data_IF_910783689130
#
_entry.id   IF_910783689130
#
_cell.length_a   1.000
_cell.length_b   1.000
_cell.length_c   1.000
_cell.angle_alpha   90.00
_cell.angle_beta   90.00
_cell.angle_gamma   90.00
#
_symmetry.space_group_name_H-M   'P 1'
#
loop_
_entity.id
_entity.type
_entity.pdbx_description
1 polymer ?
#
# COMPACT_ATOMS: atom_id res chain seq x y z
N UNK A 1 -10.24 37.95 9.59
CA UNK A 1 -8.82 37.80 9.93
C UNK A 1 -7.48 37.84 10.39
N UNK A 2 -7.27 39.69 10.61
CA UNK A 2 -6.48 40.19 11.18
C UNK A 2 -6.67 40.22 13.09
N UNK A 3 -7.74 40.19 13.46
CA UNK A 3 -7.96 39.91 14.83
C UNK A 3 -7.80 38.56 15.03
N UNK A 4 -8.26 37.70 14.21
CA UNK A 4 -8.18 35.99 15.08
C UNK A 4 -6.67 35.63 14.55
N UNK A 5 -5.90 35.70 13.54
CA UNK A 5 -4.07 36.06 13.40
C UNK A 5 -3.70 36.16 14.40
N UNK A 6 -3.68 36.99 15.70
CA UNK A 6 -3.53 37.76 16.50
C UNK A 6 -3.98 37.08 18.20
N UNK A 7 -4.73 36.51 18.19
CA UNK A 7 -5.68 35.63 18.88
C UNK A 7 -4.98 35.11 19.61
N UNK A 8 -5.00 34.88 21.26
CA UNK A 8 -4.12 34.11 21.83
C UNK A 8 -5.12 33.62 23.07
N UNK A 9 -5.29 32.27 23.03
CA UNK A 9 -6.00 31.31 23.87
C UNK A 9 -5.09 31.75 25.37
N UNK A 10 -5.92 32.37 26.13
CA UNK A 10 -5.92 32.60 27.51
C UNK A 10 -5.70 31.51 28.39
N UNK A 11 -4.42 31.36 29.20
CA UNK A 11 -4.49 29.80 29.50
C UNK A 11 -3.82 28.88 29.56
N UNK A 12 -3.62 29.10 27.74
CA UNK A 12 -2.90 27.94 26.86
C UNK A 12 -1.22 28.07 26.34
N UNK A 13 -0.58 27.16 26.98
CA UNK A 13 0.93 28.02 26.04
C UNK A 13 1.15 27.16 24.88
N UNK A 14 0.54 26.98 24.12
CA UNK A 14 0.28 26.72 22.94
C UNK A 14 -0.96 26.65 22.16
N UNK A 15 -0.80 27.11 21.31
CA UNK A 15 -2.23 27.38 20.59
C UNK A 15 -2.93 26.75 20.02
N UNK A 16 -4.37 26.65 20.24
CA UNK A 16 -5.30 25.39 19.86
C UNK A 16 -5.05 25.30 17.80
N UNK A 17 -4.90 24.21 17.45
CA UNK A 17 -5.11 23.97 16.27
C UNK A 17 -6.43 24.48 15.90
N UNK A 18 -7.49 24.27 16.65
CA UNK A 18 -8.50 25.30 15.73
C UNK A 18 -8.36 26.39 15.34
N UNK A 19 -7.54 27.35 16.09
CA UNK A 19 -7.20 28.38 15.33
C UNK A 19 -6.90 28.94 13.82
N UNK A 20 -5.73 28.03 13.69
CA UNK A 20 -5.31 27.92 12.19
C UNK A 20 -6.30 27.10 11.17
N UNK A 21 -7.44 26.00 11.96
CA UNK A 21 -8.32 25.67 10.77
C UNK A 21 -9.29 26.82 10.67
N UNK A 22 -9.96 27.75 11.82
CA UNK A 22 -10.96 28.49 11.46
C UNK A 22 -10.47 29.89 9.94
N UNK A 23 -8.76 30.25 10.74
CA UNK A 23 -8.76 30.99 9.41
C UNK A 23 -8.26 30.43 8.07
N UNK A 24 -7.89 29.66 7.81
CA UNK A 24 -8.08 28.30 6.77
C UNK A 24 -9.25 28.22 6.09
N UNK A 25 -9.89 28.09 6.85
CA UNK A 25 -11.74 27.78 6.71
C UNK A 25 -12.02 28.92 5.76
N UNK A 26 -12.00 30.08 6.38
CA UNK A 26 -12.51 31.68 5.96
C UNK A 26 -11.75 32.26 4.92
N UNK A 27 -10.61 31.89 4.76
CA UNK A 27 -9.64 32.22 3.70
C UNK A 27 -10.19 31.32 2.61
N UNK A 28 -10.34 30.11 2.74
CA UNK A 28 -10.66 28.98 1.64
C UNK A 28 -12.14 29.31 1.37
N UNK A 29 -13.11 29.35 1.80
CA UNK A 29 -14.41 29.82 2.12
C UNK A 29 -14.57 31.14 1.00
N UNK A 30 -13.65 32.18 1.45
CA UNK A 30 -13.51 33.86 0.48
C UNK A 30 -13.36 33.76 -0.96
N UNK A 31 -12.04 33.08 -1.22
CA UNK A 31 -11.92 32.29 -2.43
C UNK A 31 -12.56 31.57 -3.28
N UNK A 32 -13.22 30.34 -2.56
CA UNK A 32 -14.05 29.59 -3.40
C UNK A 32 -15.15 30.68 -3.44
N UNK A 33 -15.95 31.17 -3.00
CA UNK A 33 -17.31 32.54 -3.53
C UNK A 33 -16.26 33.04 -4.40
N UNK A 34 -15.18 33.87 -4.86
CA UNK A 34 -15.00 34.75 -5.74
C UNK A 34 -14.72 33.51 -6.95
N UNK A 35 -13.84 32.61 -6.88
CA UNK A 35 -13.92 31.50 -7.78
C UNK A 35 -14.90 31.35 -8.37
N UNK A 36 -15.91 31.07 -7.99
CA UNK A 36 -17.59 30.85 -8.12
C UNK A 36 -17.88 31.84 -8.96
N UNK A 37 -18.14 32.96 -8.45
CA UNK A 37 -18.74 34.13 -9.33
C UNK A 37 -17.56 34.40 -10.20
N UNK A 38 -16.67 34.31 -10.31
CA UNK A 38 -15.50 34.87 -11.53
C UNK A 38 -15.78 33.61 -12.20
N UNK A 39 -15.82 32.43 -12.08
CA UNK A 39 -15.63 31.22 -13.43
C UNK A 39 -16.94 30.98 -13.75
N UNK A 40 -17.91 30.90 -12.81
CA UNK A 40 -19.28 30.42 -13.35
C UNK A 40 -20.44 31.12 -13.42
N UNK A 41 -20.12 32.60 -12.64
CA UNK A 41 -21.29 33.58 -12.41
C UNK A 41 -21.94 32.92 -11.54
N UNK A 42 -22.07 32.47 -10.44
CA UNK A 42 -22.85 31.98 -9.36
C UNK A 42 -22.08 32.55 -8.47
N UNK A 43 -23.19 33.68 -7.52
CA UNK A 43 -23.12 34.32 -6.86
C UNK A 43 -23.26 34.04 -5.20
N UNK A 44 -23.82 32.50 -5.21
CA UNK A 44 -24.69 32.18 -4.41
C UNK A 44 -23.86 31.21 -3.55
N UNK A 45 -22.92 30.86 -2.51
CA UNK A 45 -22.65 29.32 -1.91
C UNK A 45 -23.51 28.62 -0.88
N UNK A 46 -23.67 27.51 -1.10
CA UNK A 46 -24.23 26.70 0.24
C UNK A 46 -23.35 25.96 0.91
N UNK A 47 -22.98 27.03 1.91
CA UNK A 47 -22.03 26.18 3.09
C UNK A 47 -22.30 24.90 3.85
N UNK A 48 -23.62 25.07 4.00
CA UNK A 48 -23.95 23.40 4.54
C UNK A 48 -24.19 22.15 3.63
N UNK A 49 -23.46 22.39 2.59
CA UNK A 49 -22.72 21.39 1.98
C UNK A 49 -21.15 21.32 2.14
N UNK A 50 -20.66 22.43 2.86
CA UNK A 50 -18.97 22.61 3.21
C UNK A 50 -18.43 22.13 4.06
N UNK A 51 -19.14 21.46 4.69
CA UNK A 51 -19.18 19.91 5.94
C UNK A 51 -18.99 18.61 5.84
N UNK A 52 -18.56 18.17 6.86
CA UNK A 52 -18.91 16.62 6.73
C UNK A 52 -20.12 15.76 7.54
N UNK A 53 -21.20 16.94 7.74
CA UNK A 53 -22.22 16.21 8.37
C UNK A 53 -22.98 15.15 7.28
N UNK A 54 -22.91 15.68 6.49
CA UNK A 54 -24.11 14.28 5.27
C UNK A 54 -23.25 12.96 4.82
N UNK A 55 -21.38 13.45 5.86
CA UNK A 55 -21.03 12.03 5.73
C UNK A 55 -21.22 11.02 6.69
N UNK A 56 -21.22 11.89 8.14
CA UNK A 56 -21.53 11.51 9.64
C UNK A 56 -22.87 10.67 9.78
N UNK A 57 -24.13 11.85 8.55
CA UNK A 57 -25.57 11.18 9.25
C UNK A 57 -25.19 9.54 8.02
N UNK A 58 -24.45 9.29 7.10
CA UNK A 58 -24.36 8.49 6.08
C UNK A 58 -23.92 7.41 6.96
N UNK A 59 -22.47 7.38 7.86
CA UNK A 59 -21.99 6.80 9.04
C UNK A 59 -23.37 5.95 10.08
N UNK A 60 -24.23 7.02 10.66
CA UNK A 60 -25.58 7.07 11.49
C UNK A 60 -26.61 5.86 10.87
N UNK A 61 -27.09 6.36 9.91
CA UNK A 61 -27.74 5.22 8.86
C UNK A 61 -27.10 3.85 8.96
N UNK A 62 -25.46 3.67 8.83
CA UNK A 62 -25.67 2.37 8.51
C UNK A 62 -25.14 1.83 10.13
N UNK A 63 -24.91 2.47 10.96
CA UNK A 63 -24.99 1.77 12.27
C UNK A 63 -26.36 1.15 12.57
N UNK A 64 -27.57 2.29 12.34
CA UNK A 64 -29.30 1.63 12.39
C UNK A 64 -29.42 0.51 11.71
N UNK A 65 -28.24 0.19 10.98
CA UNK A 65 -28.99 -1.13 10.18
C UNK A 65 -28.93 -2.44 11.03
N UNK A 66 -27.94 -2.34 11.51
CA UNK A 66 -27.61 -3.58 12.37
C UNK A 66 -28.02 -3.80 13.93
N UNK A 67 -29.20 -3.08 14.31
CA UNK A 67 -29.89 -3.34 15.60
C UNK A 67 -28.89 -2.24 16.46
N UNK A 68 -29.16 -3.50 17.69
CA UNK A 68 -28.30 -2.92 19.24
C UNK A 68 -26.56 -2.89 18.96
N UNK A 69 -26.24 -2.87 17.76
CA UNK A 69 -24.66 -2.61 17.11
C UNK A 69 -24.49 -1.76 16.99
N UNK A 70 -23.69 -0.76 17.89
CA UNK A 70 -23.23 0.85 17.50
C UNK A 70 -22.49 1.21 16.77
N UNK A 71 -21.19 -0.25 17.06
CA UNK A 71 -19.85 -0.39 16.49
C UNK A 71 -20.12 -1.56 15.47
N UNK A 72 -20.79 -1.49 13.92
CA UNK A 72 -20.01 -2.12 13.08
C UNK A 72 -18.62 -2.91 12.86
N UNK A 73 -18.84 -3.94 12.16
CA UNK A 73 -17.65 -4.74 11.83
C UNK A 73 -17.57 -3.98 10.01
N UNK A 74 -15.71 -3.69 9.83
CA UNK A 74 -16.06 -3.34 9.01
C UNK A 74 -16.60 -4.27 7.52
N UNK A 75 -17.65 -5.67 7.87
CA UNK A 75 -18.00 -6.37 6.60
C UNK A 75 -19.38 -6.05 6.63
N UNK A 76 -19.84 -4.93 8.23
CA UNK A 76 -20.78 -4.99 8.55
C UNK A 76 -21.43 -3.19 7.99
N UNK A 77 -20.64 -2.67 7.46
CA UNK A 77 -20.07 -1.59 7.20
C UNK A 77 -20.24 -1.52 5.41
N UNK A 78 -19.34 -2.29 5.14
CA UNK A 78 -19.29 -2.30 3.90
C UNK A 78 -20.62 -3.20 3.19
N UNK A 79 -21.30 -4.18 3.73
CA UNK A 79 -22.86 -4.53 3.65
C UNK A 79 -23.85 -3.74 3.14
N UNK A 80 -23.42 -2.78 4.65
CA UNK A 80 -24.77 -1.63 5.01
C UNK A 80 -24.51 -0.11 3.79
N UNK A 81 -23.28 -0.27 3.33
CA UNK A 81 -23.12 0.72 2.72
C UNK A 81 -23.60 0.63 1.24
N UNK A 82 -23.61 -0.95 0.66
CA UNK A 82 -23.91 -1.48 -0.61
C UNK A 82 -25.35 -1.67 -0.29
N UNK A 83 -26.06 -2.16 0.61
CA UNK A 83 -27.53 -1.86 1.15
C UNK A 83 -28.11 -0.59 1.02
N UNK A 84 -27.09 0.56 1.56
CA UNK A 84 -27.85 1.83 1.38
C UNK A 84 -27.48 2.79 -0.40
N UNK A 85 -26.85 1.99 -0.76
CA UNK A 85 -26.65 2.65 -2.27
C UNK A 85 -27.56 1.95 -2.84
N UNK A 86 -27.84 0.81 -3.11
CA UNK A 86 -29.38 0.15 -3.43
C UNK A 86 -30.50 0.60 -3.27
N UNK A 87 -30.69 1.05 -1.89
CA UNK A 87 -31.85 1.31 -1.70
C UNK A 87 -32.04 2.71 -1.96
N UNK A 88 -30.95 3.60 -2.11
CA UNK A 88 -31.06 5.19 -2.82
C UNK A 88 -31.52 5.13 -3.73
N UNK A 89 -30.53 4.34 -4.61
CA UNK A 89 -30.64 3.89 -6.38
C UNK A 89 -32.28 3.64 -6.95
N UNK A 90 -32.81 2.07 -5.92
CA UNK A 90 -34.14 1.44 -6.00
C UNK A 90 -35.44 3.12 -5.67
N UNK A 91 -34.95 4.08 -5.36
CA UNK A 91 -36.02 5.01 -4.66
C UNK A 91 -36.73 5.28 -5.62
N UNK A 92 -37.24 5.41 -6.93
CA UNK A 92 -38.11 6.33 -7.75
C UNK A 92 -38.91 7.30 -7.53
N UNK A 93 -38.07 8.10 -8.32
CA UNK A 93 -39.07 9.77 -7.84
C UNK A 93 -40.51 9.50 -7.77
N UNK A 94 -41.31 9.87 -6.76
CA UNK A 94 -42.79 9.51 -6.84
C UNK A 94 -43.72 10.50 -8.19
N UNK A 95 -42.63 11.13 -8.91
CA UNK A 95 -43.43 12.36 -9.55
C UNK A 95 -42.73 12.31 -10.65
N UNK A 96 -41.81 11.08 -11.46
CA UNK A 96 -41.35 11.04 -12.76
C UNK A 96 -41.41 10.23 -13.72
N UNK A 97 -41.73 10.00 -14.81
CA UNK A 97 -41.17 9.13 -15.53
C UNK A 97 -39.92 8.56 -16.15
N UNK A 98 -39.24 8.23 -15.17
CA UNK A 98 -37.47 8.37 -15.08
C UNK A 98 -37.48 6.62 -14.69
N UNK A 99 -38.29 6.04 -15.82
CA UNK A 99 -37.84 4.40 -15.82
C UNK A 99 -36.78 4.13 -16.42
N UNK A 100 -36.34 4.77 -17.37
CA UNK A 100 -34.94 4.66 -17.99
C UNK A 100 -33.66 5.05 -17.58
N UNK A 101 -33.38 5.74 -16.37
CA UNK A 101 -32.11 6.30 -15.92
C UNK A 101 -31.91 5.05 -14.77
N UNK A 102 -33.10 4.68 -14.56
CA UNK A 102 -32.57 3.24 -13.13
C UNK A 102 -32.32 2.01 -13.66
N UNK A 103 -33.58 1.63 -15.06
CA UNK A 103 -32.89 0.84 -16.52
C UNK A 103 -31.16 1.07 -16.67
N UNK A 104 -30.79 2.14 -17.16
CA UNK A 104 -29.65 2.61 -17.25
C UNK A 104 -27.89 2.30 -16.04
N UNK A 105 -28.81 2.55 -14.83
CA UNK A 105 -28.46 2.26 -13.58
C UNK A 105 -27.56 0.83 -13.22
N UNK A 106 -28.92 -0.11 -13.66
CA UNK A 106 -29.09 -1.04 -13.31
C UNK A 106 -28.17 -2.13 -14.26
N UNK A 107 -28.32 -2.03 -15.34
CA UNK A 107 -27.51 -2.33 -16.94
C UNK A 107 -26.31 -2.45 -16.49
N UNK A 108 -25.45 -1.02 -15.82
CA UNK A 108 -24.20 -0.85 -15.45
C UNK A 108 -23.48 -2.02 -14.25
N UNK A 109 -24.76 -1.94 -13.23
CA UNK A 109 -24.77 -2.91 -12.55
C UNK A 109 -24.23 -4.42 -12.72
N UNK A 110 -25.48 -4.90 -13.47
CA UNK A 110 -25.51 -6.25 -14.22
C UNK A 110 -24.14 -6.24 -14.53
N UNK A 111 -23.31 -5.46 -15.62
CA UNK A 111 -22.00 -5.47 -16.26
C UNK A 111 -20.78 -5.61 -14.94
N UNK A 112 -21.37 -5.53 -13.73
CA UNK A 112 -20.19 -5.92 -12.79
C UNK A 112 -19.64 -6.90 -12.58
N UNK A 113 -18.32 -7.65 -13.25
CA UNK A 113 -18.02 -8.86 -12.50
C UNK A 113 -18.57 -9.21 -11.36
N UNK A 114 -19.11 -10.64 -11.78
CA UNK A 114 -19.55 -11.37 -10.57
C UNK A 114 -18.64 -11.56 -10.01
N UNK A 115 -18.83 -11.83 -8.35
CA UNK A 115 -17.83 -12.47 -7.28
C UNK A 115 -18.37 -13.85 -6.44
N UNK A 116 -17.85 -14.51 -7.60
CA UNK A 116 -18.28 -15.94 -7.43
C UNK A 116 -17.51 -16.39 -6.07
N UNK A 117 -18.43 -16.46 -5.13
CA UNK A 117 -18.20 -17.00 -4.17
C UNK A 117 -18.66 -18.48 -3.78
N UNK A 118 -18.35 -19.09 -4.96
CA UNK A 118 -18.52 -20.36 -4.91
C UNK A 118 -17.22 -21.37 -4.69
N UNK A 119 -16.22 -21.07 -4.02
CA UNK A 119 -15.28 -22.00 -3.77
C UNK A 119 -15.76 -23.70 -2.69
N UNK A 120 -15.99 -24.87 -3.52
CA UNK A 120 -15.86 -26.40 -3.06
C UNK A 120 -14.13 -26.37 -2.74
N UNK A 121 -14.07 -26.65 -1.12
CA UNK A 121 -12.48 -27.26 -0.63
C UNK A 121 -12.70 -28.63 -1.06
N UNK A 122 -11.45 -28.09 -2.16
CA UNK A 122 -10.51 -29.38 -2.55
C UNK A 122 -9.40 -29.27 -2.04
N UNK A 123 -8.73 -30.33 -0.97
CA UNK A 123 -7.73 -30.42 -0.39
C UNK A 123 -6.99 -30.98 -1.83
N UNK A 124 -5.78 -30.46 -2.07
CA UNK A 124 -5.07 -31.66 -3.10
C UNK A 124 -3.38 -31.25 -3.26
N UNK A 125 -2.57 -31.65 -2.64
CA UNK A 125 -1.67 -32.11 -2.98
C UNK A 125 -0.41 -31.14 -3.34
N UNK A 126 0.95 -31.13 -3.01
CA UNK A 126 1.98 -30.72 -3.52
C UNK A 126 2.30 -30.25 -4.84
N UNK A 127 1.90 -29.37 -4.75
CA UNK A 127 2.08 -28.71 -6.85
C UNK A 127 2.93 -27.78 -6.81
N UNK A 128 4.27 -28.45 -7.49
CA UNK A 128 5.27 -27.83 -8.10
C UNK A 128 4.91 -26.29 -8.73
N UNK A 129 5.42 -25.08 -8.89
CA UNK A 129 5.38 -23.73 -9.26
C UNK A 129 5.32 -24.17 -10.77
N UNK A 130 4.23 -24.04 -11.41
CA UNK A 130 4.70 -23.49 -13.50
C UNK A 130 4.88 -22.20 -13.12
N UNK A 131 6.21 -22.40 -13.75
CA UNK A 131 6.61 -20.71 -14.25
C UNK A 131 6.87 -20.12 -15.72
N UNK A 132 5.78 -19.08 -16.18
CA UNK A 132 5.88 -18.64 -17.54
C UNK A 132 7.38 -18.78 -17.33
N UNK A 133 7.95 -18.24 -18.89
CA UNK A 133 9.90 -17.91 -19.42
C UNK A 133 9.37 -16.20 -19.80
N UNK A 134 7.89 -15.72 -20.24
CA UNK A 134 7.92 -14.70 -20.15
C UNK A 134 7.79 -13.59 -19.20
N UNK A 135 8.87 -13.22 -18.20
CA UNK A 135 9.15 -12.19 -17.60
C UNK A 135 9.25 -10.98 -17.67
N UNK A 136 8.66 -10.17 -17.27
CA UNK A 136 8.22 -8.70 -18.14
C UNK A 136 9.28 -7.97 -16.64
N UNK A 137 10.51 -7.27 -17.70
CA UNK A 137 11.74 -6.54 -17.52
C UNK A 137 11.07 -5.53 -16.14
N UNK A 138 12.09 -5.61 -15.29
CA UNK A 138 12.02 -4.29 -14.03
C UNK A 138 11.89 -3.16 -14.84
N UNK A 139 10.81 -1.91 -14.63
CA UNK A 139 10.77 -0.32 -15.20
C UNK A 139 12.33 -0.06 -14.36
N UNK A 140 12.89 1.42 -15.15
CA UNK A 140 13.97 1.61 -14.33
C UNK A 140 13.98 2.32 -12.78
N UNK A 141 12.56 3.07 -12.94
CA UNK A 141 11.80 3.31 -11.29
C UNK A 141 11.92 1.95 -10.62
N UNK A 142 11.49 1.24 -10.76
CA UNK A 142 11.30 -0.30 -10.15
C UNK A 142 12.79 -0.70 -10.03
N UNK A 143 13.35 -1.28 -10.62
CA UNK A 143 14.86 -1.18 -10.66
C UNK A 143 15.65 -0.88 -9.34
N UNK A 144 15.29 0.71 -9.48
CA UNK A 144 15.98 1.45 -8.21
C UNK A 144 15.26 1.60 -7.23
N UNK A 145 14.34 0.90 -7.08
CA UNK A 145 13.15 0.93 -5.95
C UNK A 145 13.74 -0.56 -5.36
N UNK A 146 13.90 -1.38 -6.06
CA UNK A 146 14.08 -2.93 -5.87
C UNK A 146 15.85 -2.89 -5.08
N UNK A 147 16.46 -2.24 -5.80
CA UNK A 147 17.91 -2.17 -5.42
C UNK A 147 18.06 -1.67 -4.00
N UNK A 148 16.96 -0.66 -3.59
CA UNK A 148 17.09 -0.16 -2.11
C UNK A 148 16.45 -0.94 -1.36
N UNK A 149 15.61 -1.82 -1.94
CA UNK A 149 14.91 -2.76 -1.03
C UNK A 149 15.75 -3.84 -0.85
N UNK A 150 16.68 -4.33 -1.33
CA UNK A 150 17.77 -5.32 -1.72
C UNK A 150 19.01 -5.07 -0.44
N UNK A 151 18.89 -4.13 -0.07
CA UNK A 151 19.57 -3.27 1.11
C UNK A 151 19.41 -3.80 2.47
N UNK A 152 18.04 -3.33 2.65
CA UNK A 152 17.12 -3.79 3.30
C UNK A 152 17.21 -5.16 3.93
N UNK A 153 17.05 -6.09 2.65
CA UNK A 153 16.79 -7.69 3.31
C UNK A 153 18.16 -7.83 3.62
N UNK A 154 19.10 -7.51 2.95
CA UNK A 154 20.53 -7.95 3.48
C UNK A 154 20.75 -7.31 5.28
N UNK A 155 20.20 -6.44 5.46
CA UNK A 155 20.29 -5.98 6.57
C UNK A 155 19.35 -6.64 7.32
N UNK A 156 18.66 -7.03 7.31
CA UNK A 156 17.39 -7.93 7.66
C UNK A 156 18.28 -9.31 8.58
N UNK A 157 18.74 -10.07 7.26
CA UNK A 157 19.89 -11.14 7.39
C UNK A 157 20.67 -11.14 7.94
N UNK A 158 21.78 -10.12 7.78
CA UNK A 158 22.74 -9.76 8.74
C UNK A 158 22.82 -9.43 9.74
N UNK A 159 21.15 -8.80 10.22
CA UNK A 159 21.12 -8.45 11.75
C UNK A 159 20.48 -10.37 12.87
N UNK A 160 20.18 -10.68 12.23
CA UNK A 160 19.79 -12.50 12.13
C UNK A 160 20.79 -13.29 11.90
N UNK A 161 22.32 -13.34 11.07
CA UNK A 161 23.58 -13.99 10.70
C UNK A 161 24.38 -13.59 10.83
N UNK A 162 25.22 -13.17 11.98
CA UNK A 162 26.46 -12.31 11.90
C UNK A 162 27.65 -12.83 12.05
N UNK A 163 28.15 -12.68 10.36
CA UNK A 163 28.82 -13.17 9.58
C UNK A 163 29.67 -11.96 8.54
N UNK A 164 31.00 -12.09 9.06
CA UNK A 164 31.86 -10.93 8.64
C UNK A 164 31.48 -11.30 6.72
N UNK A 165 32.24 -12.85 6.47
CA UNK A 165 32.28 -13.30 5.45
C UNK A 165 30.76 -12.78 4.38
N UNK A 166 29.68 -13.23 4.81
CA UNK A 166 28.42 -12.71 3.96
C UNK A 166 28.56 -11.37 4.16
N UNK A 167 28.49 -10.57 5.26
CA UNK A 167 28.78 -8.76 4.81
C UNK A 167 29.84 -8.46 3.83
N UNK A 168 30.82 -8.91 3.88
CA UNK A 168 32.08 -8.47 2.57
C UNK A 168 31.28 -9.05 1.05
N UNK A 169 30.69 -10.27 1.51
CA UNK A 169 30.43 -10.58 -0.05
C UNK A 169 28.74 -9.97 -0.61
N UNK A 170 28.03 -9.24 0.10
CA UNK A 170 27.06 -9.19 0.06
C UNK A 170 26.58 -7.27 0.20
N UNK A 171 28.02 -6.83 0.68
CA UNK A 171 27.60 -5.28 0.98
C UNK A 171 29.14 -4.44 0.68
N UNK A 172 28.74 -3.75 -0.38
CA UNK A 172 29.79 -2.68 -0.90
C UNK A 172 30.54 -1.78 0.06
N UNK A 173 31.51 -2.11 0.15
CA UNK A 173 32.56 -1.56 1.73
C UNK A 173 32.32 0.14 1.33
N UNK A 174 32.07 1.03 2.58
CA UNK A 174 32.22 2.55 2.85
C UNK A 174 33.31 2.71 1.78
N UNK A 175 34.11 2.73 1.30
CA UNK A 175 35.17 3.46 0.82
C UNK A 175 35.47 2.70 -0.86
N UNK A 176 34.13 2.39 -1.15
CA UNK A 176 33.84 2.26 -2.85
C UNK A 176 32.44 2.19 -2.94
N UNK A 177 31.25 3.11 -1.76
CA UNK A 177 30.46 3.74 -2.64
C UNK A 177 30.78 4.72 -3.49
N UNK A 178 30.25 3.96 -4.34
CA UNK A 178 30.08 4.88 -5.65
C UNK A 178 28.60 4.92 -6.68
N UNK A 179 28.38 5.84 -7.06
CA UNK A 179 26.68 5.69 -8.02
C UNK A 179 27.47 5.76 -9.51
N UNK A 180 27.65 4.14 -9.98
CA UNK A 180 28.27 3.63 -11.02
C UNK A 180 26.77 3.38 -12.03
N UNK A 181 25.63 2.51 -11.26
CA UNK A 181 25.07 2.76 -11.98
C UNK A 181 23.53 3.78 -12.04
N UNK A 182 22.28 3.52 -13.07
CA UNK A 182 21.58 4.35 -12.83
C UNK A 182 20.32 3.70 -11.99
N UNK A 183 20.38 2.56 -11.45
CA UNK A 183 19.67 1.44 -10.31
C UNK A 183 20.26 2.12 -8.78
N UNK A 184 21.26 3.21 -8.85
CA UNK A 184 21.84 3.47 -7.56
C UNK A 184 20.63 4.87 -7.22
N UNK A 185 20.36 5.74 -8.06
CA UNK A 185 20.09 6.61 -7.86
C UNK A 185 18.74 7.00 -6.82
N UNK A 186 17.76 6.14 -6.72
CA UNK A 186 17.28 6.65 -5.53
C UNK A 186 17.37 6.12 -4.01
N UNK A 187 18.79 5.22 -4.09
CA UNK A 187 19.08 4.57 -2.83
C UNK A 187 20.23 6.30 -2.33
N UNK A 188 20.97 6.57 -3.94
CA UNK A 188 21.75 8.27 -3.48
C UNK A 188 20.70 8.94 -2.63
N UNK A 189 19.88 9.61 -3.89
CA UNK A 189 18.77 10.47 -2.84
C UNK A 189 18.22 10.34 -1.63
N UNK A 190 18.15 9.05 -1.42
CA UNK A 190 17.40 8.98 -0.12
C UNK A 190 18.51 8.58 1.28
N UNK A 191 19.49 8.77 1.37
CA UNK A 191 20.55 8.84 2.15
C UNK A 191 20.74 10.70 2.30
N UNK A 192 19.92 11.19 2.58
CA UNK A 192 19.87 12.63 3.17
C UNK A 192 20.78 12.96 4.08
N UNK A 193 22.04 13.30 4.44
CA UNK A 193 23.44 13.36 5.15
C UNK A 193 23.46 14.76 5.05
N UNK A 194 23.51 15.28 6.33
CA UNK A 194 23.87 17.00 6.28
C UNK A 194 25.81 16.97 6.00
N UNK A 195 25.97 16.20 6.15
CA UNK A 195 27.29 15.86 6.06
C UNK A 195 27.70 15.75 4.21
N UNK A 196 27.95 16.75 3.65
CA UNK A 196 29.05 17.05 2.40
C UNK A 196 30.04 15.82 2.39
N UNK A 197 30.03 15.26 1.51
CA UNK A 197 30.59 13.83 1.20
C UNK A 197 30.35 12.03 1.52
N UNK A 198 29.58 11.85 2.49
CA UNK A 198 28.97 10.27 2.17
C UNK A 198 28.10 10.30 1.44
N UNK A 199 28.79 9.67 -0.09
CA UNK A 199 27.70 8.98 -0.47
C UNK A 199 26.77 8.21 -0.08
N UNK A 200 25.79 7.60 -0.39
CA UNK A 200 24.85 6.99 0.41
C UNK A 200 24.99 7.05 1.95
N UNK A 201 25.00 7.99 2.69
CA UNK A 201 25.17 7.80 4.07
C UNK A 201 25.61 6.24 4.88
N UNK A 202 24.33 5.69 5.58
CA UNK A 202 24.41 4.71 6.15
C UNK A 202 23.76 3.41 5.94
N UNK A 203 23.66 3.56 4.50
CA UNK A 203 22.45 2.52 3.71
C UNK A 203 23.17 1.58 3.53
N UNK A 204 22.86 0.15 3.68
CA UNK A 204 23.54 -0.88 3.36
C UNK A 204 22.83 -1.41 1.89
N UNK A 205 24.30 -1.31 0.96
CA UNK A 205 23.67 -1.07 -0.32
C UNK A 205 24.65 -2.99 -1.13
N UNK A 206 23.78 -3.48 -1.86
CA UNK A 206 24.25 -4.78 -1.78
C UNK A 206 25.42 -4.79 -3.21
N UNK A 207 26.02 -5.43 -3.05
CA UNK A 207 27.45 -5.74 -4.45
C UNK A 207 26.61 -5.52 -5.73
N UNK A 208 27.43 -5.84 -6.77
CA UNK A 208 26.81 -6.04 -8.04
C UNK A 208 25.77 -7.83 -8.61
N UNK A 209 26.98 -8.56 -7.93
CA UNK A 209 26.56 -10.17 -7.74
C UNK A 209 25.58 -10.52 -6.69
N UNK A 210 25.34 -9.89 -5.78
CA UNK A 210 24.32 -10.07 -4.99
C UNK A 210 22.94 -9.49 -5.25
N UNK A 211 23.34 -8.11 -6.01
CA UNK A 211 21.86 -7.43 -6.83
C UNK A 211 21.46 -8.31 -7.54
N UNK A 212 22.89 -9.10 -8.94
CA UNK A 212 22.22 -9.96 -9.58
C UNK A 212 21.72 -11.79 -9.36
N UNK A 213 21.71 -11.96 -7.94
CA UNK A 213 20.81 -12.73 -7.96
C UNK A 213 19.97 -12.53 -6.82
N UNK A 214 19.68 -11.28 -6.42
CA UNK A 214 18.14 -11.09 -5.79
C UNK A 214 17.44 -10.39 -7.08
N UNK A 215 17.91 -10.08 -7.95
CA UNK A 215 17.18 -10.21 -9.30
C UNK A 215 16.27 -11.47 -9.86
N UNK A 216 17.25 -12.21 -9.69
CA UNK A 216 16.90 -14.01 -10.26
C UNK A 216 15.94 -14.63 -9.68
N UNK A 217 15.80 -13.84 -7.82
CA UNK A 217 15.21 -14.63 -6.77
C UNK A 217 13.07 -13.50 -7.64
N UNK A 218 13.85 -12.41 -7.86
CA UNK A 218 12.67 -11.29 -7.84
C UNK A 218 11.69 -11.90 -9.38
N UNK A 219 12.25 -12.32 -10.27
CA UNK A 219 11.96 -13.19 -11.43
C UNK A 219 10.80 -14.03 -11.16
N UNK A 220 11.61 -15.20 -10.21
CA UNK A 220 10.55 -16.27 -9.71
C UNK A 220 9.94 -15.70 -9.15
N UNK A 221 9.88 -14.97 -7.81
CA UNK A 221 8.96 -14.41 -6.85
C UNK A 221 7.61 -13.90 -7.67
N UNK A 222 8.02 -13.19 -8.78
CA UNK A 222 7.00 -12.31 -9.46
C UNK A 222 6.34 -13.08 -10.52
N UNK A 223 6.73 -14.31 -10.88
CA UNK A 223 6.28 -15.63 -11.55
C UNK A 223 5.31 -16.61 -10.61
N UNK A 224 5.93 -16.80 -10.03
CA UNK A 224 4.81 -17.58 -8.82
C UNK A 224 3.82 -17.00 -8.07
N UNK A 225 3.69 -15.79 -7.43
CA UNK A 225 3.15 -14.91 -6.63
C UNK A 225 1.93 -14.43 -7.43
N UNK A 226 2.53 -13.95 -8.29
CA UNK A 226 1.77 -13.11 -8.74
C UNK A 226 0.10 -13.27 -8.99
N UNK A 227 0.20 -13.96 -10.23
CA UNK A 227 -1.26 -15.41 -10.47
C UNK A 227 -1.73 -15.82 -9.50
N UNK A 228 -1.02 -16.36 -8.12
CA UNK A 228 -1.90 -17.17 -7.33
C UNK A 228 -1.22 -16.59 -5.66
N UNK A 229 -1.75 -15.40 -5.47
CA UNK A 229 -1.01 -15.18 -3.75
C UNK A 229 -2.07 -15.45 -2.67
N UNK A 230 -3.38 -15.94 -3.03
CA UNK A 230 -4.00 -16.56 -2.46
C UNK A 230 -3.81 -18.28 -2.02
N UNK A 231 -2.62 -18.44 -2.81
CA UNK A 231 -2.76 -20.01 -2.39
C UNK A 231 -1.96 -20.33 -1.28
N UNK A 232 -2.20 -21.23 -0.48
CA UNK A 232 -1.90 -21.96 0.76
C UNK A 232 -0.58 -22.35 0.40
N UNK A 233 0.68 -22.34 1.27
CA UNK A 233 1.77 -22.59 1.32
C UNK A 233 2.85 -22.39 -0.03
N UNK A 234 2.42 -20.92 -0.13
CA UNK A 234 2.72 -20.29 -1.26
C UNK A 234 4.46 -19.67 -1.14
N UNK A 235 4.88 -19.54 0.18
CA UNK A 235 5.66 -19.12 0.85
C UNK A 235 6.86 -20.17 0.73
N UNK A 236 6.15 -21.33 0.93
CA UNK A 236 7.49 -22.49 1.21
C UNK A 236 7.65 -22.99 -0.90
N UNK A 237 6.37 -23.11 -1.75
CA UNK A 237 6.98 -23.39 -3.01
C UNK A 237 7.85 -22.51 -3.34
N UNK A 238 7.74 -21.25 -3.24
CA UNK A 238 9.03 -19.99 -3.79
C UNK A 238 10.16 -20.38 -3.30
N UNK A 239 10.62 -20.59 -2.00
CA UNK A 239 11.54 -21.15 -1.35
C UNK A 239 12.35 -22.07 -2.19
N UNK A 240 11.56 -23.16 -2.51
CA UNK A 240 11.69 -24.75 -3.15
C UNK A 240 12.06 -24.08 -4.47
N UNK A 241 11.24 -23.47 -5.25
CA UNK A 241 11.58 -23.16 -6.37
C UNK A 241 13.25 -22.15 -6.92
N UNK A 242 13.17 -20.80 -6.03
CA UNK A 242 14.60 -20.84 -5.60
C UNK A 242 15.74 -21.63 -5.47
N UNK A 243 15.44 -22.19 -4.51
CA UNK A 243 16.31 -23.32 -4.19
C UNK A 243 16.86 -24.53 -5.35
N UNK A 244 15.65 -24.85 -6.49
CA UNK A 244 15.81 -25.70 -7.35
C UNK A 244 16.72 -24.76 -8.67
N UNK A 245 16.76 -23.73 -9.23
CA UNK A 245 17.07 -22.71 -9.44
C UNK A 245 18.49 -22.41 -9.35
N UNK A 246 19.46 -22.56 -8.60
CA UNK A 246 20.58 -22.65 -8.08
C UNK A 246 21.82 -21.69 -8.28
N UNK A 247 20.44 -20.82 -7.88
CA UNK A 247 20.93 -18.75 -7.77
C UNK A 247 21.98 -18.62 -7.12
N UNK A 248 23.62 -18.24 -7.73
CA UNK A 248 24.84 -18.25 -6.96
C UNK A 248 24.75 -17.07 -6.62
N UNK A 249 24.92 -17.09 -4.65
CA UNK A 249 24.79 -16.12 -3.52
C UNK A 249 26.19 -16.84 -2.67
N UNK A 250 27.02 -15.79 -2.44
CA UNK A 250 28.46 -16.21 -2.01
C UNK A 250 27.75 -16.42 -0.63
N UNK A 251 27.38 -16.97 0.14
CA UNK A 251 27.00 -17.00 1.58
C UNK A 251 27.85 -18.34 2.26
N UNK A 252 27.85 -18.56 3.74
CA UNK A 252 28.81 -18.61 4.14
C UNK A 252 28.29 -20.65 4.68
N UNK A 253 27.06 -20.89 4.27
CA UNK A 253 26.98 -22.09 4.26
C UNK A 253 25.45 -22.06 3.59
N UNK A 254 25.24 -23.22 3.10
CA UNK A 254 24.03 -24.03 2.81
C UNK A 254 22.87 -23.18 3.22
N UNK A 255 22.99 -24.04 4.60
CA UNK A 255 21.84 -23.04 5.45
C UNK A 255 21.82 -21.70 5.76
N UNK A 256 22.74 -21.28 5.35
CA UNK A 256 22.80 -19.25 5.82
C UNK A 256 22.01 -18.96 4.44
N UNK A 257 21.82 -19.57 3.23
CA UNK A 257 20.94 -19.81 1.74
C UNK A 257 19.95 -20.04 2.09
N UNK A 258 19.56 -20.75 2.65
CA UNK A 258 18.09 -21.17 2.95
C UNK A 258 17.58 -19.62 3.93
N UNK A 259 18.14 -19.70 4.53
CA UNK A 259 17.65 -18.25 5.79
C UNK A 259 17.44 -16.72 4.71
N UNK A 260 18.69 -17.04 3.94
CA UNK A 260 18.37 -15.69 3.14
C UNK A 260 17.36 -15.75 2.30
N UNK A 261 17.09 -17.15 1.70
CA UNK A 261 15.81 -16.80 0.75
C UNK A 261 14.41 -17.17 1.64
N UNK A 262 14.75 -17.49 2.82
CA UNK A 262 13.24 -17.50 3.93
C UNK A 262 13.01 -16.08 3.75
N UNK A 263 13.93 -15.06 4.62
CA UNK A 263 13.90 -13.63 4.56
C UNK A 263 13.12 -12.92 3.38
N UNK A 264 14.09 -13.44 2.28
CA UNK A 264 13.89 -12.44 0.73
C UNK A 264 12.17 -12.85 0.44
N UNK A 265 11.67 -13.96 0.10
CA UNK A 265 10.14 -14.73 0.29
C UNK A 265 9.37 -13.84 0.81
N UNK A 266 9.81 -13.75 2.57
CA UNK A 266 8.91 -13.54 3.13
C UNK A 266 8.56 -12.03 3.11
N UNK A 267 9.86 -10.92 2.85
CA UNK A 267 9.91 -9.81 3.05
C UNK A 267 9.04 -9.14 1.74
N UNK A 268 9.00 -10.09 0.26
CA UNK A 268 8.22 -10.39 -0.69
C UNK A 268 6.99 -9.98 -0.98
N UNK A 269 6.82 -10.94 -0.17
CA UNK A 269 4.82 -11.26 0.24
C UNK A 269 4.52 -10.20 0.95
N UNK A 270 5.00 -10.18 1.90
CA UNK A 270 5.18 -8.98 2.74
C UNK A 270 4.47 -7.90 1.96
N UNK A 271 5.31 -6.77 1.45
CA UNK A 271 5.10 -5.94 0.66
C UNK A 271 4.42 -5.31 -0.83
N UNK A 272 4.33 -7.06 -1.50
CA UNK A 272 3.46 -6.95 -2.16
C UNK A 272 2.06 -7.00 -1.83
N UNK A 273 1.71 -7.97 -0.70
CA UNK A 273 0.64 -8.18 -0.04
C UNK A 273 0.09 -6.33 0.77
N UNK A 274 1.14 -5.68 1.08
CA UNK A 274 1.04 -4.27 1.34
C UNK A 274 0.79 -3.60 0.32
N UNK A 275 1.40 -3.64 -0.70
CA UNK A 275 0.79 -2.62 -1.96
C UNK A 275 -0.62 -3.51 -2.68
N UNK A 276 -0.76 -4.57 -2.33
CA UNK A 276 -2.45 -4.89 -2.73
C UNK A 276 -2.98 -4.49 -2.29
N UNK A 277 -3.07 -4.42 -0.93
CA UNK A 277 -3.87 -3.55 0.58
C UNK A 277 -3.60 -2.57 0.36
N UNK A 278 -2.71 -1.98 0.00
CA UNK A 278 -2.97 -0.46 -0.45
C UNK A 278 -3.43 -0.11 -1.42
N UNK A 279 -3.73 -0.45 -2.28
CA UNK A 279 -3.88 -0.50 -3.77
C UNK A 279 -5.58 -0.70 -4.15
N UNK A 280 -5.81 -1.91 -2.89
CA UNK A 280 -7.49 -2.06 -2.57
C UNK A 280 -7.75 -0.62 -1.52
N UNK A 281 -6.65 -0.43 -0.57
CA UNK A 281 -6.89 0.87 0.18
C UNK A 281 -6.71 1.99 0.06
N UNK A 282 -6.30 2.42 -1.29
CA UNK A 282 -6.65 3.64 -1.94
C UNK A 282 -8.43 3.97 -2.13
N UNK A 283 -9.21 2.09 -1.46
CA UNK A 283 -10.56 2.31 -1.23
C UNK A 283 -10.42 2.17 0.53
N UNK A 284 -9.63 2.06 1.20
CA UNK A 284 -10.61 2.78 2.78
C UNK A 284 -9.60 2.77 4.15
N UNK A 285 -7.96 1.69 3.70
CA UNK A 285 -7.79 1.39 5.24
C UNK A 285 -6.65 1.82 5.70
N UNK A 286 -5.94 2.88 5.28
CA UNK A 286 -4.50 3.04 6.33
C UNK A 286 -4.82 3.01 7.71
N UNK A 287 -5.57 2.49 8.93
CA UNK A 287 -4.73 2.26 9.83
C UNK A 287 -4.98 1.19 10.83
N UNK A 288 -4.09 0.26 10.70
CA UNK A 288 -3.47 -0.17 12.19
C UNK A 288 -4.43 -1.97 12.07
N UNK A 289 -3.39 -2.62 11.85
CA UNK A 289 -3.74 -3.98 12.53
C UNK A 289 -2.59 -4.90 10.98
N UNK A 290 -1.54 -4.94 11.81
CA UNK A 290 -0.25 -5.52 10.72
C UNK A 290 1.00 -6.48 11.69
N UNK A 291 0.55 -6.62 12.22
CA UNK A 291 1.33 -7.90 13.65
C UNK A 291 1.00 -8.95 14.25
N UNK A 292 -0.28 -8.91 14.28
CA UNK A 292 -1.16 -9.78 15.46
C UNK A 292 -1.42 -11.45 14.93
N UNK A 293 -1.80 -11.61 13.42
CA UNK A 293 -2.37 -12.60 12.83
C UNK A 293 -1.23 -13.73 11.98
N UNK A 294 -0.39 -13.50 11.83
CA UNK A 294 0.41 -14.10 10.86
C UNK A 294 1.72 -14.86 11.73
N UNK A 295 1.60 -15.09 12.52
CA UNK A 295 3.04 -15.71 13.88
C UNK A 295 2.17 -16.82 15.07
N UNK A 296 1.31 -17.15 14.00
CA UNK A 296 0.86 -18.94 14.45
C UNK A 296 2.04 -19.84 13.88
N UNK A 297 3.29 -19.64 13.93
CA UNK A 297 3.65 -20.85 14.33
C UNK A 297 3.79 -21.72 15.04
#
# INVERSE_FOLDING_TARGET
>A
LKALSTAKFVGCPRQPDCLNGWMVNIRSLLYLCEFMQTTYGERSLRTRLLNQDALENTFSIVRQQHGCSDHPTAKQLETGLKSLSLSTMSKLPSSSNCEQELEQALVCLSQLPATSHDREIAEDGDGVLEFDDHVEELGRVELNSFYYTCGFVIRKFLKAHNCETCKVTLTVADSDRRMEHEHHLFAYFKSFSDELGQEFGHLILPTNEAFLALLEMEKIFCNGFRPRPQKVGIGLGLQQAISLKNITLPLCSAESYKDFVAIFVRYRIFWTLRFMNKSMADNVSDKRITMKKLFKL
#
